data_IF_572415286365
#
_entry.id   IF_572415286365
#
_cell.length_a   1.000
_cell.length_b   1.000
_cell.length_c   1.000
_cell.angle_alpha   90.00
_cell.angle_beta   90.00
_cell.angle_gamma   90.00
#
_symmetry.space_group_name_H-M   'P 1'
#
loop_
_entity.id
_entity.type
_entity.pdbx_description
1 polymer ?
#
# COMPACT_ATOMS: atom_id res chain seq x y z
N UNK A 1 -36.85 -20.72 -7.47
CA UNK A 1 -36.50 -21.11 -5.84
C UNK A 1 -34.60 -21.45 -6.08
N UNK A 2 -34.32 -19.92 -5.73
CA UNK A 2 -32.99 -20.16 -6.00
C UNK A 2 -32.40 -20.21 -4.31
N UNK A 3 -31.57 -21.36 -4.91
CA UNK A 3 -30.81 -22.27 -3.11
C UNK A 3 -29.72 -21.40 -2.91
N UNK A 4 -30.08 -20.84 -2.05
CA UNK A 4 -28.87 -19.86 -1.10
C UNK A 4 -27.44 -20.48 -1.25
N UNK A 5 -26.55 -19.82 -1.59
CA UNK A 5 -25.06 -20.32 -1.70
C UNK A 5 -24.76 -19.70 -0.66
N UNK A 6 -24.84 -20.75 0.78
CA UNK A 6 -24.02 -20.26 1.74
C UNK A 6 -22.15 -20.32 1.36
N UNK A 7 -21.79 -18.96 2.07
CA UNK A 7 -20.00 -19.22 1.97
C UNK A 7 -20.09 -19.75 2.97
N UNK A 8 -19.18 -20.94 2.59
CA UNK A 8 -18.62 -21.72 3.32
C UNK A 8 -16.90 -21.44 3.80
N UNK A 9 -16.87 -20.33 4.61
CA UNK A 9 -15.64 -20.02 5.47
C UNK A 9 -14.68 -21.52 5.63
N UNK A 10 -13.86 -21.94 4.95
CA UNK A 10 -12.98 -23.27 5.52
C UNK A 10 -11.38 -22.24 6.15
N UNK A 11 -11.39 -22.44 7.56
CA UNK A 11 -10.18 -22.44 8.02
C UNK A 11 -8.79 -22.67 7.18
N UNK A 12 -8.48 -21.64 6.39
CA UNK A 12 -6.93 -22.59 5.86
C UNK A 12 -6.06 -22.12 6.97
N UNK A 13 -5.12 -23.54 7.01
CA UNK A 13 -3.86 -23.12 7.87
C UNK A 13 -3.02 -22.45 7.03
N UNK A 14 -3.29 -21.09 7.08
CA UNK A 14 -1.97 -20.29 6.31
C UNK A 14 -0.87 -20.65 6.85
N UNK A 15 -0.06 -21.31 5.62
CA UNK A 15 1.20 -22.24 6.05
C UNK A 15 2.27 -20.95 6.64
N UNK A 16 2.29 -19.76 6.57
CA UNK A 16 2.89 -18.44 7.09
C UNK A 16 2.80 -18.50 8.50
N UNK A 17 1.71 -19.36 9.23
CA UNK A 17 1.28 -18.94 10.46
C UNK A 17 2.13 -20.22 11.28
N UNK A 18 2.86 -20.84 10.98
CA UNK A 18 3.66 -21.91 11.45
C UNK A 18 4.53 -21.68 12.03
N UNK A 19 5.39 -20.61 11.73
CA UNK A 19 6.38 -19.87 12.14
C UNK A 19 6.42 -18.80 13.17
N UNK A 20 4.62 -18.61 13.69
CA UNK A 20 4.55 -17.95 14.57
C UNK A 20 5.02 -18.15 16.12
N UNK A 21 5.27 -19.47 16.05
CA UNK A 21 5.71 -20.07 17.44
C UNK A 21 7.60 -20.06 17.34
N UNK A 22 8.22 -19.53 16.30
CA UNK A 22 9.58 -19.38 16.79
C UNK A 22 9.93 -18.34 17.31
N UNK A 23 10.13 -18.08 18.65
CA UNK A 23 10.93 -17.64 18.94
C UNK A 23 11.58 -16.41 17.94
N UNK A 24 11.28 -15.28 16.89
CA UNK A 24 12.53 -14.60 16.36
C UNK A 24 13.38 -13.46 17.56
N UNK A 25 14.19 -13.70 18.02
CA UNK A 25 15.22 -13.21 18.76
C UNK A 25 14.95 -11.53 18.30
N UNK A 26 14.20 -11.18 18.76
CA UNK A 26 13.59 -9.75 18.72
C UNK A 26 15.07 -9.10 18.43
N UNK A 27 15.70 -7.73 17.51
CA UNK A 27 16.54 -7.47 18.41
C UNK A 27 16.42 -6.64 19.53
N UNK A 28 16.62 -6.25 20.49
CA UNK A 28 16.60 -6.09 21.56
C UNK A 28 15.29 -4.77 21.40
N UNK A 29 14.22 -4.62 21.96
CA UNK A 29 13.25 -3.92 21.68
C UNK A 29 13.79 -2.33 22.40
N UNK A 30 14.53 -2.34 23.25
CA UNK A 30 15.33 -1.34 23.64
C UNK A 30 16.08 -0.68 22.54
N UNK A 31 17.02 -1.78 22.20
CA UNK A 31 17.80 -0.66 20.96
C UNK A 31 17.20 -0.34 19.74
N UNK A 32 15.91 -0.78 19.48
CA UNK A 32 15.21 -0.32 18.50
C UNK A 32 14.20 0.89 19.00
N UNK A 33 13.54 1.11 20.15
CA UNK A 33 13.10 2.14 21.12
C UNK A 33 13.73 3.49 21.03
N UNK A 34 15.58 3.37 21.31
CA UNK A 34 16.42 3.94 21.34
C UNK A 34 16.75 4.59 20.09
N UNK A 35 16.61 3.38 18.97
CA UNK A 35 16.90 3.69 17.72
C UNK A 35 16.04 5.28 17.15
N UNK A 36 14.49 4.70 17.31
CA UNK A 36 13.17 5.36 16.59
C UNK A 36 13.12 6.21 17.44
N UNK A 37 13.37 6.56 18.78
CA UNK A 37 13.46 7.86 19.72
C UNK A 37 13.39 9.49 19.50
N UNK A 38 13.91 9.33 18.19
CA UNK A 38 14.28 10.62 17.72
C UNK A 38 13.25 10.91 16.24
N UNK A 39 12.74 9.85 15.95
CA UNK A 39 12.44 9.83 14.74
C UNK A 39 10.71 9.72 15.16
N UNK A 40 10.11 10.72 13.72
CA UNK A 40 8.82 10.98 13.95
C UNK A 40 8.44 10.00 13.34
N UNK A 41 6.55 9.62 13.58
CA UNK A 41 5.93 8.56 12.41
C UNK A 41 6.39 8.56 11.12
N UNK A 42 6.52 10.24 10.74
CA UNK A 42 6.72 10.01 9.41
C UNK A 42 8.36 9.39 8.82
N UNK A 43 9.07 10.13 9.63
CA UNK A 43 10.95 9.68 9.55
C UNK A 43 10.68 8.37 9.18
N UNK A 44 9.72 6.75 10.20
CA UNK A 44 10.02 5.88 10.38
C UNK A 44 9.48 5.79 9.08
N UNK A 45 8.32 5.89 8.48
CA UNK A 45 7.57 5.66 7.38
C UNK A 45 8.57 5.82 6.17
N UNK A 46 9.24 6.82 6.14
CA UNK A 46 10.29 7.11 4.85
C UNK A 46 11.28 6.04 5.01
N UNK A 47 11.08 5.62 5.88
CA UNK A 47 12.48 4.32 5.86
C UNK A 47 11.68 2.69 5.12
N UNK A 48 10.62 2.23 4.64
CA UNK A 48 10.09 1.86 3.71
C UNK A 48 9.05 2.25 2.65
N UNK A 49 8.55 3.53 2.27
CA UNK A 49 8.07 3.69 1.04
C UNK A 49 9.49 5.37 1.09
N UNK A 50 10.55 5.16 0.80
CA UNK A 50 11.38 5.83 0.44
C UNK A 50 11.39 6.27 -1.03
N UNK A 51 11.98 7.39 -1.31
CA UNK A 51 12.08 7.78 -2.90
C UNK A 51 12.22 6.50 -4.23
N UNK A 52 12.89 5.46 -3.74
CA UNK A 52 13.28 4.17 -4.31
C UNK A 52 11.89 3.35 -4.59
N UNK A 53 11.00 3.59 -3.49
CA UNK A 53 9.84 3.15 -3.30
C UNK A 53 9.04 3.82 -4.26
N UNK A 54 8.89 4.99 -3.80
CA UNK A 54 8.12 6.04 -4.43
C UNK A 54 8.24 6.59 -5.75
N UNK A 55 9.59 6.20 -6.74
CA UNK A 55 9.81 6.56 -7.97
C UNK A 55 9.19 5.31 -8.97
N UNK A 56 9.49 4.26 -8.20
CA UNK A 56 9.03 2.69 -8.82
C UNK A 56 7.57 2.57 -8.71
N UNK A 57 6.61 3.03 -7.52
CA UNK A 57 5.03 3.50 -7.69
C UNK A 57 4.60 4.19 -8.97
N UNK A 58 5.27 5.27 -9.08
CA UNK A 58 4.81 6.53 -9.91
C UNK A 58 4.92 6.01 -11.14
N UNK A 59 6.57 5.50 -11.49
CA UNK A 59 6.93 4.99 -12.82
C UNK A 59 5.68 3.91 -13.54
N UNK A 60 5.97 3.03 -12.32
CA UNK A 60 5.04 1.41 -12.79
C UNK A 60 2.95 2.46 -13.08
N UNK A 61 2.95 3.02 -12.31
CA UNK A 61 1.59 3.66 -12.64
C UNK A 61 1.07 5.06 -13.62
N UNK A 62 2.29 5.73 -13.64
CA UNK A 62 2.30 6.62 -15.25
C UNK A 62 1.87 5.50 -16.05
N UNK A 63 3.35 4.81 -16.34
CA UNK A 63 3.01 3.56 -17.37
C UNK A 63 1.57 2.70 -17.89
N UNK A 64 1.11 2.71 -16.68
CA UNK A 64 -0.13 1.90 -16.61
C UNK A 64 -1.29 3.00 -16.69
N UNK A 65 -1.47 4.15 -16.75
CA UNK A 65 -2.26 4.92 -16.85
C UNK A 65 -2.37 5.77 -18.02
N UNK A 66 -1.09 6.43 -18.62
CA UNK A 66 -0.85 6.21 -20.11
C UNK A 66 -1.82 5.12 -21.29
N UNK A 67 -1.29 4.13 -21.31
CA UNK A 67 -1.84 3.03 -21.45
C UNK A 67 -3.59 2.66 -21.44
N UNK A 68 -4.11 3.19 -20.17
CA UNK A 68 -5.42 2.87 -19.76
C UNK A 68 -6.29 4.78 -20.02
N UNK A 69 -5.91 5.58 -19.73
CA UNK A 69 -6.53 6.81 -19.72
C UNK A 69 -6.25 7.60 -21.22
N UNK A 70 -4.72 7.50 -21.47
CA UNK A 70 -4.69 8.21 -22.45
C UNK A 70 -3.24 9.17 -22.26
N UNK A 71 -2.71 9.90 -23.60
CA UNK A 71 -1.41 10.67 -23.42
C UNK A 71 -1.23 11.60 -22.33
N UNK A 72 -2.65 12.06 -21.69
CA UNK A 72 -2.58 13.24 -20.22
C UNK A 72 -2.22 12.72 -19.38
N UNK A 73 -2.33 11.40 -18.68
CA UNK A 73 -2.44 10.96 -17.90
C UNK A 73 -0.78 10.97 -17.22
N UNK A 74 -0.45 11.57 -16.48
CA UNK A 74 1.10 11.82 -15.25
C UNK A 74 0.45 12.20 -13.75
N UNK A 75 1.28 11.29 -13.02
CA UNK A 75 1.45 11.29 -11.49
C UNK A 75 3.13 11.65 -11.21
N UNK A 76 3.09 12.66 -9.84
CA UNK A 76 4.75 13.03 -9.79
C UNK A 76 4.91 12.19 -8.10
N UNK A 77 5.82 12.23 -7.61
CA UNK A 77 6.16 11.34 -6.79
C UNK A 77 5.29 12.21 -5.46
N UNK A 78 4.67 13.89 -5.45
CA UNK A 78 4.35 14.39 -4.45
C UNK A 78 2.82 14.35 -4.44
N UNK A 79 2.28 14.35 -5.47
CA UNK A 79 1.19 13.97 -5.49
C UNK A 79 0.81 12.08 -5.54
N UNK A 80 1.72 11.31 -5.80
CA UNK A 80 1.42 9.72 -5.00
C UNK A 80 1.62 10.03 -3.83
N UNK A 81 2.71 10.71 -2.88
CA UNK A 81 2.52 10.46 -1.58
C UNK A 81 1.46 11.17 -0.90
N UNK A 82 0.72 11.96 -1.72
CA UNK A 82 -0.57 12.80 -1.27
C UNK A 82 -1.41 11.31 -1.46
N UNK A 83 -1.46 10.85 -2.26
CA UNK A 83 -3.08 9.75 -2.98
C UNK A 83 -2.67 8.43 -1.92
N UNK A 84 -1.32 7.95 -1.60
CA UNK A 84 -1.06 7.40 -0.12
C UNK A 84 -1.24 7.38 1.08
N UNK A 85 -1.00 9.30 1.17
CA UNK A 85 -1.38 9.54 2.51
C UNK A 85 -2.84 9.45 2.79
N UNK A 86 -3.92 10.17 1.78
CA UNK A 86 -5.28 9.63 1.86
C UNK A 86 -5.38 8.42 2.11
N UNK A 87 -5.29 7.08 1.47
CA UNK A 87 -5.22 6.08 1.58
C UNK A 87 -5.01 5.40 3.03
N UNK A 88 -4.24 5.70 3.78
CA UNK A 88 -3.79 5.55 5.07
C UNK A 88 -4.36 5.97 5.80
N UNK A 89 -4.87 7.07 5.20
CA UNK A 89 -5.91 8.31 6.48
C UNK A 89 -7.40 7.67 6.36
N UNK A 90 -7.74 7.02 5.19
CA UNK A 90 -9.40 6.53 5.08
C UNK A 90 -8.97 4.68 6.23
N UNK A 91 -8.02 4.27 6.26
CA UNK A 91 -7.60 2.98 7.13
C UNK A 91 -7.96 3.69 8.34
N UNK A 92 -7.55 4.72 9.01
CA UNK A 92 -7.68 5.32 10.16
C UNK A 92 -9.45 5.73 10.96
N UNK A 93 -9.45 6.78 9.44
CA UNK A 93 -10.57 7.55 9.71
C UNK A 93 -11.75 6.78 8.36
N UNK A 94 -12.16 5.92 9.15
CA UNK A 94 -13.44 5.43 8.12
C UNK A 94 -14.88 5.67 8.02
N UNK A 95 -14.90 6.19 7.26
CA UNK A 95 -16.46 6.62 6.67
C UNK A 95 -17.17 5.31 6.22
N UNK A 96 -18.56 5.38 6.26
CA UNK A 96 -19.53 4.78 5.53
C UNK A 96 -19.26 3.91 3.82
N UNK A 97 -19.02 5.26 3.08
CA UNK A 97 -18.85 5.64 1.54
C UNK A 97 -17.50 6.04 1.37
N UNK A 98 -16.60 5.76 0.22
CA UNK A 98 -15.89 6.76 -0.06
C UNK A 98 -16.01 7.86 -0.59
N UNK A 99 -17.32 8.34 -1.16
CA UNK A 99 -17.79 9.84 -1.12
C UNK A 99 -18.30 10.80 -0.13
N UNK A 100 -18.14 10.10 0.98
CA UNK A 100 -18.35 10.59 1.98
C UNK A 100 -17.17 11.84 2.56
N UNK A 101 -16.02 11.13 1.88
CA UNK A 101 -14.65 12.19 2.31
C UNK A 101 -14.70 13.27 1.55
N UNK A 102 -15.62 13.82 0.78
CA UNK A 102 -15.54 14.73 -0.32
C UNK A 102 -16.93 15.58 -0.20
N UNK A 103 -17.57 15.08 1.07
CA UNK A 103 -19.40 15.64 0.86
C UNK A 103 -18.51 17.08 2.20
N UNK A 104 -19.37 17.87 2.06
CA UNK A 104 -19.98 19.31 3.12
C UNK A 104 -20.64 18.74 3.96
N UNK A 105 -21.34 17.53 4.09
CA UNK A 105 -22.42 17.96 5.44
C UNK A 105 -21.67 18.07 6.72
N UNK A 106 -21.97 18.15 7.70
CA UNK A 106 -21.47 18.43 8.95
C UNK A 106 -21.00 17.59 9.72
N UNK A 107 -21.26 16.31 9.38
CA UNK A 107 -21.24 15.40 10.60
C UNK A 107 -20.05 14.01 9.48
N UNK A 108 -19.82 14.26 8.70
CA UNK A 108 -18.49 13.90 7.52
C UNK A 108 -17.69 14.76 6.59
N UNK A 109 -17.72 15.95 6.82
CA UNK A 109 -16.81 17.45 6.77
C UNK A 109 -15.60 17.23 7.17
N UNK A 110 -14.55 16.57 5.95
CA UNK A 110 -13.13 16.51 6.16
C UNK A 110 -12.64 17.05 5.37
N UNK A 111 -12.44 18.32 6.13
CA UNK A 111 -11.59 19.50 5.19
C UNK A 111 -10.37 18.99 4.52
N UNK A 112 -9.59 18.06 5.71
CA UNK A 112 -7.94 17.28 5.16
C UNK A 112 -8.47 16.80 4.09
N UNK A 113 -9.05 15.47 3.69
CA UNK A 113 -9.24 15.13 2.36
C UNK A 113 -9.46 16.29 1.36
N UNK A 114 -10.61 16.53 1.32
CA UNK A 114 -11.10 17.52 0.63
C UNK A 114 -10.05 18.89 -0.28
N UNK A 115 -9.17 19.39 0.67
CA UNK A 115 -8.30 20.41 0.56
C UNK A 115 -7.01 19.81 -0.20
N UNK A 116 -6.57 18.36 0.46
CA UNK A 116 -5.54 17.91 -0.67
C UNK A 116 -5.68 16.98 -1.94
N UNK A 117 -7.20 16.18 -2.28
CA UNK A 117 -7.01 15.70 -3.40
C UNK A 117 -7.97 15.99 -3.94
N UNK A 118 -8.47 15.97 -5.00
CA UNK A 118 -10.54 16.17 -5.42
C UNK A 118 -10.45 14.80 -5.97
N UNK A 119 -11.74 14.63 -5.25
CA UNK A 119 -12.13 12.89 -5.54
C UNK A 119 -11.91 12.26 -7.11
N UNK A 120 -12.37 13.16 -8.43
CA UNK A 120 -12.27 12.80 -9.23
C UNK A 120 -10.51 12.12 -9.65
N UNK A 121 -9.42 12.78 -9.19
CA UNK A 121 -8.18 12.46 -9.46
C UNK A 121 -7.87 11.65 -8.34
N UNK A 122 -8.38 11.75 -7.26
CA UNK A 122 -8.14 10.25 -6.08
C UNK A 122 -8.87 8.90 -6.80
N UNK A 123 -9.60 8.94 -7.66
CA UNK A 123 -10.40 7.84 -7.84
C UNK A 123 -9.83 7.60 -9.53
N UNK A 124 -9.09 8.33 -10.31
CA UNK A 124 -8.06 8.02 -11.41
C UNK A 124 -7.21 6.98 -10.57
N UNK A 125 -6.17 8.07 -9.85
CA UNK A 125 -4.91 6.94 -8.73
C UNK A 125 -5.51 5.90 -8.52
N UNK A 126 -6.67 5.91 -7.91
CA UNK A 126 -6.77 4.37 -7.99
C UNK A 126 -6.77 3.59 -8.74
N UNK A 127 -7.62 3.93 -9.70
CA UNK A 127 -7.89 2.95 -11.44
C UNK A 127 -6.92 2.80 -11.34
N UNK A 128 -5.41 3.27 -11.91
CA UNK A 128 -4.28 3.49 -12.61
C UNK A 128 -2.93 2.72 -11.24
N UNK A 129 -3.11 2.83 -10.33
CA UNK A 129 -2.39 2.66 -9.48
C UNK A 129 -1.53 0.77 -9.60
N UNK A 130 -0.51 1.20 -10.02
CA UNK A 130 0.13 -0.37 -10.35
C UNK A 130 1.66 -0.05 -10.20
N UNK A 131 2.17 -1.52 -9.91
CA UNK A 131 3.37 -1.76 -9.30
C UNK A 131 4.69 -2.22 -9.77
N UNK A 132 3.64 -3.14 -11.22
CA UNK A 132 5.12 -3.68 -12.28
C UNK A 132 4.43 -3.23 -14.00
N UNK A 133 5.47 -3.62 -14.46
CA UNK A 133 5.84 -3.35 -15.77
C UNK A 133 4.81 -4.87 -16.65
N UNK A 134 3.54 -4.26 -17.15
CA UNK A 134 2.74 -5.13 -17.49
C UNK A 134 3.12 -5.80 -18.83
N UNK A 135 4.11 -5.33 -19.18
CA UNK A 135 5.25 -6.18 -20.26
C UNK A 135 6.27 -7.20 -20.25
N UNK A 136 6.72 -6.79 -18.80
CA UNK A 136 7.69 -8.02 -18.59
C UNK A 136 6.90 -8.62 -17.39
N UNK A 137 5.91 -8.77 -17.27
CA UNK A 137 5.26 -9.83 -16.25
C UNK A 137 5.68 -11.53 -16.83
N UNK A 138 6.18 -12.25 -15.46
CA UNK A 138 6.34 -13.58 -15.64
C UNK A 138 5.20 -14.13 -15.42
N UNK A 139 4.48 -15.28 -16.73
CA UNK A 139 3.41 -16.08 -16.45
C UNK A 139 3.03 -16.88 -15.75
N UNK A 140 4.23 -17.54 -15.42
CA UNK A 140 4.32 -18.52 -14.58
C UNK A 140 3.90 -18.05 -12.86
N UNK A 141 4.68 -16.47 -12.73
CA UNK A 141 4.19 -16.02 -11.43
C UNK A 141 2.94 -15.58 -11.42
N UNK A 142 2.65 -16.37 -10.14
CA UNK A 142 1.03 -15.81 -9.72
C UNK A 142 0.85 -14.13 -9.05
N UNK A 143 2.16 -13.82 -8.49
CA UNK A 143 1.94 -12.50 -8.10
C UNK A 143 2.92 -12.06 -8.83
N UNK A 144 3.26 -11.45 -10.20
CA UNK A 144 4.31 -10.95 -11.54
C UNK A 144 3.63 -10.05 -11.09
N UNK A 145 2.89 -9.16 -11.07
CA UNK A 145 2.04 -7.83 -10.75
C UNK A 145 2.53 -7.04 -9.19
N UNK A 146 2.40 -7.99 -8.26
CA UNK A 146 2.98 -7.26 -6.92
C UNK A 146 4.41 -7.28 -6.98
N UNK A 147 5.24 -8.57 -7.69
CA UNK A 147 6.49 -8.89 -7.41
C UNK A 147 7.88 -8.06 -7.24
N UNK A 148 7.68 -7.44 -8.31
CA UNK A 148 8.74 -5.88 -8.52
C UNK A 148 8.73 -5.08 -7.08
N UNK A 149 7.64 -4.94 -6.99
CA UNK A 149 7.47 -3.60 -5.29
C UNK A 149 7.63 -4.66 -4.06
N UNK A 150 7.31 -5.91 -3.90
CA UNK A 150 7.39 -6.60 -2.44
C UNK A 150 9.33 -7.35 -2.57
N UNK A 151 9.81 -7.05 -3.81
CA UNK A 151 11.12 -7.60 -3.76
C UNK A 151 11.98 -6.42 -2.97
N UNK A 152 11.34 -4.92 -3.81
CA UNK A 152 11.61 -3.81 -2.84
C UNK A 152 11.69 -3.31 -1.27
N UNK A 153 10.08 -3.85 -1.00
CA UNK A 153 9.96 -4.05 0.24
C UNK A 153 10.97 -4.62 1.25
N UNK A 154 10.96 -6.09 0.79
CA UNK A 154 11.88 -7.03 1.57
C UNK A 154 13.21 -6.45 1.33
N UNK A 155 13.57 -5.56 0.67
CA UNK A 155 15.51 -5.05 0.91
C UNK A 155 15.05 -4.21 2.09
N UNK A 156 14.06 -3.06 1.75
CA UNK A 156 13.44 -2.35 3.06
C UNK A 156 13.17 -3.07 4.53
N UNK A 157 12.63 -3.89 4.38
CA UNK A 157 12.51 -4.85 5.78
C UNK A 157 13.74 -5.57 6.24
N UNK A 158 14.67 -6.15 5.31
CA UNK A 158 16.05 -6.81 5.80
C UNK A 158 17.26 -5.78 6.21
N UNK A 159 17.00 -4.70 6.06
CA UNK A 159 17.81 -3.49 7.37
C UNK A 159 17.41 -3.62 8.53
N UNK A 160 16.20 -4.21 8.99
CA UNK A 160 15.58 -3.69 10.28
C UNK A 160 15.55 -5.03 10.72
N UNK A 161 16.48 -6.39 10.25
CA UNK A 161 16.07 -7.49 10.79
C UNK A 161 14.88 -8.18 10.86
N UNK A 162 14.14 -7.94 10.61
CA UNK A 162 13.04 -8.39 10.00
C UNK A 162 12.03 -8.61 8.84
N UNK A 163 12.60 -10.26 8.28
CA UNK A 163 12.16 -11.02 7.39
C UNK A 163 12.20 -12.41 7.83
N UNK A 164 10.47 -13.26 8.27
CA UNK A 164 10.57 -14.43 7.87
C UNK A 164 10.91 -15.00 7.08
N UNK A 165 12.21 -15.91 6.71
CA UNK A 165 12.62 -16.15 5.65
C UNK A 165 11.73 -16.73 4.50
N UNK A 166 10.21 -17.44 4.75
CA UNK A 166 9.67 -18.44 4.68
C UNK A 166 8.35 -17.68 3.78
N UNK A 167 8.17 -16.61 3.43
CA UNK A 167 7.52 -16.23 2.53
C UNK A 167 7.95 -15.82 1.11
N UNK A 168 7.32 -17.08 0.50
CA UNK A 168 7.82 -17.21 -1.27
C UNK A 168 6.43 -18.38 -0.91
#
# INVERSE_FOLDING_TARGET
METDRAVIWKAVNAGYLHDAEKEVKTPDMTMLRDCLQNWSPRDVFEKFFDEEIITHIVTETNRYGLDTLGDNFSVDEEEMKTFLALLLFSGHYDLPEEDMYWQFTDDVYVPLVYNSMSKRRFRQLKRCLHLANNEELDKHDRFAKLRPFLNLLKKKYLQFGVWPNDLA
#
